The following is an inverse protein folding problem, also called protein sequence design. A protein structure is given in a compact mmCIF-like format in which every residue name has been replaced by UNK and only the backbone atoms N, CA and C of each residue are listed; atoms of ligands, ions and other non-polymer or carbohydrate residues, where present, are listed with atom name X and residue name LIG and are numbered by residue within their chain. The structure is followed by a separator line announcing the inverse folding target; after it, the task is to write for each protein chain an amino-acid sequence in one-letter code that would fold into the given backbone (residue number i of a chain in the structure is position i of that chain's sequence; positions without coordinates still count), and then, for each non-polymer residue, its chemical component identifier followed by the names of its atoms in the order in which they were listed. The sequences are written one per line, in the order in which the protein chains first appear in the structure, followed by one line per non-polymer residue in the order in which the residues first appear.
data_IF_207396326454
#
_entry.id   IF_207396326454
#
_cell.length_a   1.000
_cell.length_b   1.000
_cell.length_c   1.000
_cell.angle_alpha   90.00
_cell.angle_beta   90.00
_cell.angle_gamma   90.00
#
_symmetry.space_group_name_H-M   'P 1'
#
loop_
_entity.id
_entity.type
_entity.pdbx_description
1 polymer ?
#
# COMPACT_ATOMS: atom_id res chain seq x y z
N UNK A 1 -24.82 -7.56 40.37
CA UNK A 1 -23.57 -6.41 39.96
C UNK A 1 -23.59 -6.10 38.53
N UNK A 2 -24.48 -5.17 38.53
CA UNK A 2 -24.14 -4.08 36.51
C UNK A 2 -22.98 -4.20 36.53
N UNK A 3 -22.13 -5.32 35.34
CA UNK A 3 -21.07 -4.91 34.53
C UNK A 3 -21.52 -3.50 33.54
N UNK A 4 -20.40 -2.66 34.80
CA UNK A 4 -20.12 -1.54 33.62
C UNK A 4 -19.64 -1.31 32.65
N UNK A 5 -19.89 -1.96 31.67
CA UNK A 5 -18.97 -2.11 30.11
C UNK A 5 -18.61 -0.72 29.86
N UNK A 6 -16.75 -0.90 30.10
CA UNK A 6 -16.28 -0.11 29.78
C UNK A 6 -16.49 0.21 28.14
N UNK A 7 -16.66 1.65 28.00
CA UNK A 7 -16.30 2.80 26.64
C UNK A 7 -15.48 1.99 25.64
N UNK A 8 -16.19 1.64 24.65
CA UNK A 8 -15.19 1.22 23.63
C UNK A 8 -14.15 2.18 23.34
N UNK A 9 -12.83 1.59 22.65
CA UNK A 9 -11.61 2.59 21.89
C UNK A 9 -12.17 2.95 20.94
N UNK A 10 -12.75 4.09 20.38
CA UNK A 10 -12.87 4.55 19.34
C UNK A 10 -11.92 5.23 18.19
N UNK A 11 -11.50 4.44 17.06
CA UNK A 11 -10.06 4.15 16.03
C UNK A 11 -11.10 4.52 14.66
N UNK A 12 -10.48 5.66 14.08
CA UNK A 12 -10.60 6.56 12.64
C UNK A 12 -10.29 5.66 11.94
N UNK A 13 -11.26 5.06 10.58
CA UNK A 13 -10.74 4.63 9.61
C UNK A 13 -11.11 5.78 8.41
N UNK A 14 -9.85 6.21 7.48
CA UNK A 14 -9.95 7.48 7.24
C UNK A 14 -9.26 6.46 5.52
N UNK A 15 -10.50 6.07 4.89
CA UNK A 15 -10.30 4.99 3.39
C UNK A 15 -10.10 5.99 1.78
N UNK A 16 -9.55 5.54 1.29
CA UNK A 16 -9.07 6.60 0.08
C UNK A 16 -10.68 5.88 -1.36
N UNK A 17 -10.60 4.53 -1.28
CA UNK A 17 -11.77 4.14 -2.00
C UNK A 17 -12.73 3.68 -1.25
N UNK A 18 -14.18 3.91 -2.24
CA UNK A 18 -15.39 3.32 -1.42
C UNK A 18 -15.08 1.89 -1.32
N UNK A 19 -14.78 1.17 -2.11
CA UNK A 19 -14.90 -0.48 -2.48
C UNK A 19 -14.72 -0.92 -1.45
N UNK A 20 -13.24 -0.47 -0.70
CA UNK A 20 -12.60 -1.36 0.00
C UNK A 20 -12.93 -1.39 1.92
N UNK A 21 -14.11 -0.27 2.07
CA UNK A 21 -14.59 -0.12 3.40
C UNK A 21 -15.10 -1.54 3.51
N UNK A 22 -15.70 -2.27 4.03
CA UNK A 22 -16.33 -2.86 4.48
C UNK A 22 -15.22 -4.37 4.64
N UNK A 23 -14.63 -4.95 3.74
CA UNK A 23 -12.88 -5.99 3.65
C UNK A 23 -12.17 -5.32 4.55
N UNK A 24 -11.65 -4.49 4.04
CA UNK A 24 -10.85 -3.62 5.04
C UNK A 24 -10.77 -3.40 6.53
N UNK A 25 -12.32 -3.29 6.46
CA UNK A 25 -12.82 -3.08 8.14
C UNK A 25 -12.77 -4.53 9.05
N UNK A 26 -13.63 -4.94 8.32
CA UNK A 26 -13.69 -6.78 8.76
C UNK A 26 -12.25 -7.09 9.36
N UNK A 27 -11.24 -7.01 8.01
CA UNK A 27 -9.65 -7.97 8.26
C UNK A 27 -9.10 -7.24 9.79
N UNK A 28 -9.28 -6.23 9.52
CA UNK A 28 -8.70 -4.73 10.46
C UNK A 28 -9.47 -5.30 11.79
N UNK A 29 -10.72 -5.56 11.65
CA UNK A 29 -11.66 -5.32 13.41
C UNK A 29 -10.93 -7.35 13.70
N UNK A 30 -11.11 -8.41 12.92
CA UNK A 30 -10.23 -9.73 13.16
C UNK A 30 -8.61 -9.88 13.57
N UNK A 31 -8.36 -8.85 13.26
CA UNK A 31 -6.79 -8.47 13.86
C UNK A 31 -6.57 -8.11 14.92
N UNK A 32 -7.31 -6.93 15.41
CA UNK A 32 -7.72 -6.39 16.70
C UNK A 32 -8.59 -7.48 17.36
N UNK A 33 -9.55 -8.16 16.86
CA UNK A 33 -10.20 -9.43 17.55
C UNK A 33 -8.92 -10.84 18.30
N UNK A 34 -7.83 -11.18 17.25
CA UNK A 34 -7.31 -11.74 17.65
C UNK A 34 -6.41 -11.32 19.10
N UNK A 35 -5.82 -10.42 18.86
CA UNK A 35 -5.09 -9.73 20.23
C UNK A 35 -5.82 -9.99 21.41
N UNK A 36 -7.37 -9.28 21.41
CA UNK A 36 -8.64 -9.39 22.34
C UNK A 36 -8.27 -10.87 23.11
N UNK A 37 -9.06 -12.00 22.43
CA UNK A 37 -8.50 -13.35 22.72
C UNK A 37 -7.19 -13.98 23.25
N UNK A 38 -6.26 -12.98 23.36
CA UNK A 38 -5.24 -13.27 24.56
C UNK A 38 -5.30 -12.84 25.82
N UNK A 39 -6.64 -12.13 26.07
CA UNK A 39 -6.98 -11.23 27.28
C UNK A 39 -6.65 -10.21 27.13
N UNK A 40 -5.31 -9.75 26.57
CA UNK A 40 -4.87 -8.36 26.65
C UNK A 40 -5.33 -7.07 26.77
N UNK A 41 -6.46 -7.48 25.83
CA UNK A 41 -7.03 -6.25 25.20
C UNK A 41 -8.69 -5.91 26.09
N UNK A 42 -9.00 -5.40 27.02
CA UNK A 42 -10.06 -5.58 27.92
C UNK A 42 -11.43 -4.62 27.38
N UNK A 43 -11.40 -4.47 26.13
CA UNK A 43 -12.06 -3.58 25.82
C UNK A 43 -12.45 -3.45 24.00
N UNK A 44 -13.61 -3.37 23.63
CA UNK A 44 -13.78 -3.36 22.31
C UNK A 44 -13.21 -1.80 21.67
N UNK A 45 -13.58 -2.18 20.43
CA UNK A 45 -12.81 -1.53 19.19
C UNK A 45 -13.98 -0.73 18.55
N UNK A 46 -14.32 0.24 18.63
CA UNK A 46 -15.12 0.43 17.46
C UNK A 46 -14.68 1.34 16.60
N UNK A 47 -14.89 1.35 15.49
CA UNK A 47 -14.28 1.72 13.86
C UNK A 47 -15.42 2.92 13.39
N UNK A 48 -14.75 4.00 13.41
CA UNK A 48 -15.74 5.45 13.19
C UNK A 48 -14.94 5.70 11.36
N UNK A 49 -15.83 5.64 10.59
CA UNK A 49 -14.92 5.32 8.94
C UNK A 49 -15.77 7.12 8.28
N UNK A 50 -14.87 7.13 7.78
CA UNK A 50 -14.75 8.33 6.48
C UNK A 50 -13.83 8.40 5.48
N UNK A 51 -14.86 8.79 4.52
CA UNK A 51 -13.34 8.66 2.78
C UNK A 51 -13.34 10.07 2.64
N UNK A 52 -11.73 9.75 2.48
CA UNK A 52 -10.89 10.94 1.93
C UNK A 52 -11.46 11.72 0.92
N UNK A 53 -11.84 10.98 -0.21
CA UNK A 53 -12.41 12.00 -1.47
C UNK A 53 -11.52 12.96 -2.00
N UNK A 54 -10.10 12.15 -1.74
CA UNK A 54 -8.73 12.87 -2.09
C UNK A 54 -8.12 12.77 -3.82
N UNK A 55 -7.11 12.72 -3.72
CA UNK A 55 -6.32 12.64 -4.92
C UNK A 55 -6.33 11.26 -5.07
N UNK A 56 -6.32 10.50 -6.92
CA UNK A 56 -6.36 11.98 -7.43
C UNK A 56 -7.79 12.10 -7.95
N UNK A 57 -8.85 11.69 -7.63
CA UNK A 57 -10.16 11.85 -8.26
C UNK A 57 -10.92 12.96 -7.60
N UNK A 58 -9.96 13.59 -6.58
CA UNK A 58 -10.31 14.49 -5.51
C UNK A 58 -9.82 15.49 -5.12
N UNK A 59 -9.65 16.37 -3.78
CA UNK A 59 -8.93 17.49 -3.73
C UNK A 59 -8.18 17.19 -2.16
N UNK A 60 -7.05 17.85 -1.91
CA UNK A 60 -6.44 17.89 -0.82
C UNK A 60 -7.62 18.62 0.41
N UNK A 61 -8.17 19.34 -0.16
CA UNK A 61 -9.20 20.02 0.93
C UNK A 61 -10.43 19.04 1.30
N UNK A 62 -10.49 17.90 0.72
CA UNK A 62 -11.16 16.74 1.28
C UNK A 62 -10.43 15.91 1.87
N UNK A 63 -9.35 15.58 1.82
CA UNK A 63 -8.64 14.88 3.03
C UNK A 63 -8.52 15.71 4.39
N UNK A 64 -8.29 17.16 4.45
CA UNK A 64 -8.35 17.73 5.58
C UNK A 64 -9.79 17.66 6.16
N UNK A 65 -10.90 17.91 5.30
CA UNK A 65 -12.44 17.81 6.06
C UNK A 65 -12.57 16.60 6.38
N UNK A 66 -12.12 15.69 5.75
CA UNK A 66 -12.96 14.32 6.48
C UNK A 66 -11.67 13.94 7.78
N UNK A 67 -10.48 13.86 7.66
CA UNK A 67 -9.76 14.04 8.70
C UNK A 67 -10.12 14.67 10.35
N UNK A 68 -10.54 16.16 10.09
CA UNK A 68 -10.96 17.18 10.91
C UNK A 68 -12.58 16.42 11.21
N UNK A 69 -13.29 15.78 10.12
CA UNK A 69 -14.15 14.90 10.70
C UNK A 69 -13.82 13.93 12.29
N UNK A 70 -12.90 13.14 12.19
CA UNK A 70 -12.39 12.56 12.70
C UNK A 70 -11.79 12.59 14.14
N UNK A 71 -11.37 13.66 13.67
CA UNK A 71 -10.54 14.32 15.18
C UNK A 71 -12.04 15.06 15.92
N UNK A 72 -13.11 15.37 15.81
CA UNK A 72 -14.04 16.29 15.97
C UNK A 72 -15.07 14.86 17.03
N UNK A 73 -14.68 13.26 16.57
CA UNK A 73 -15.65 12.13 16.62
C UNK A 73 -14.82 11.77 17.95
N UNK A 74 -13.71 12.35 18.68
CA UNK A 74 -12.94 11.65 19.36
C UNK A 74 -11.74 10.94 19.27
N UNK A 75 -11.34 10.33 18.48
CA UNK A 75 -10.94 9.15 18.42
C UNK A 75 -9.42 8.85 18.61
N UNK A 76 -8.99 7.74 19.02
CA UNK A 76 -7.52 8.17 19.77
C UNK A 76 -6.63 7.60 18.84
N UNK A 77 -6.86 7.08 17.54
CA UNK A 77 -5.78 6.79 16.38
C UNK A 77 -6.46 6.73 15.22
N UNK A 78 -6.27 6.58 14.02
CA UNK A 78 -6.54 6.98 12.30
C UNK A 78 -5.80 5.50 11.68
N UNK A 79 -6.38 5.16 10.76
CA UNK A 79 -6.00 4.24 10.37
C UNK A 79 -6.22 4.96 9.21
N UNK A 80 -4.87 4.82 7.60
CA UNK A 80 -5.16 5.42 6.39
C UNK A 80 -4.67 6.69 6.64
N UNK A 81 -4.53 7.66 5.30
CA UNK A 81 -5.05 7.08 3.88
C UNK A 81 -3.99 5.68 3.60
N UNK A 82 -4.49 5.34 2.08
CA UNK A 82 -4.04 3.91 1.44
C UNK A 82 -2.74 5.00 -0.05
N UNK A 83 -3.42 5.82 -0.29
CA UNK A 83 -2.66 6.54 -0.96
C UNK A 83 -1.78 7.48 -0.43
N UNK A 84 -0.26 7.64 -1.23
CA UNK A 84 0.83 7.79 -0.36
C UNK A 84 0.69 9.62 -0.63
N UNK A 85 -0.07 10.40 -1.52
CA UNK A 85 -0.46 11.93 -1.82
C UNK A 85 -1.48 12.34 -0.81
N UNK A 86 -2.38 11.77 -0.59
CA UNK A 86 -3.10 11.65 0.70
C UNK A 86 -2.42 11.80 2.00
N UNK A 87 -1.75 10.93 1.89
CA UNK A 87 -1.12 10.85 3.36
C UNK A 87 0.00 11.76 3.70
N UNK A 88 0.60 11.99 2.77
CA UNK A 88 1.27 13.17 2.62
C UNK A 88 0.92 14.71 3.08
N UNK A 89 -0.77 14.70 2.79
CA UNK A 89 -1.63 15.69 3.72
C UNK A 89 -1.77 15.49 4.89
N UNK A 90 -2.42 14.28 5.13
CA UNK A 90 -2.74 13.68 6.34
C UNK A 90 -1.58 14.24 7.60
N UNK A 91 0.21 13.67 7.27
CA UNK A 91 1.04 13.71 8.07
C UNK A 91 0.84 14.67 9.35
N UNK A 92 0.92 15.97 8.49
CA UNK A 92 1.21 17.69 9.22
C UNK A 92 -0.08 17.45 10.13
N UNK A 93 -1.56 17.33 9.87
CA UNK A 93 -2.39 16.92 10.47
C UNK A 93 -2.67 16.35 11.76
N UNK A 94 -1.56 14.85 11.68
CA UNK A 94 -1.71 13.79 12.48
C UNK A 94 -0.83 14.68 13.69
N UNK A 95 0.10 15.17 12.67
CA UNK A 95 1.49 15.92 13.91
C UNK A 95 0.83 16.91 14.84
N UNK A 96 0.08 17.85 14.30
CA UNK A 96 -0.28 19.22 15.20
C UNK A 96 -2.00 18.44 15.85
N UNK A 97 -2.87 17.63 15.47
CA UNK A 97 -3.70 17.48 16.43
C UNK A 97 -3.00 15.97 17.68
N UNK A 98 -2.07 15.45 17.58
CA UNK A 98 -1.55 14.61 17.91
C UNK A 98 -2.32 13.52 17.98
N UNK A 99 -2.58 12.67 16.86
CA UNK A 99 -3.14 11.86 16.86
C UNK A 99 -2.62 10.59 16.02
N UNK A 100 -2.27 9.45 16.40
CA UNK A 100 -1.38 8.54 16.28
C UNK A 100 -1.90 8.25 15.02
N UNK A 101 -1.55 7.91 13.55
CA UNK A 101 -2.12 7.23 12.31
C UNK A 101 -1.23 6.27 11.87
N UNK A 102 -1.39 4.98 11.81
CA UNK A 102 -1.25 4.42 10.78
C UNK A 102 -1.90 4.45 9.11
N UNK A 103 -1.36 5.29 8.50
CA UNK A 103 -1.41 4.85 6.64
C UNK A 103 -0.82 3.83 6.31
N UNK A 104 -1.32 3.18 5.10
CA UNK A 104 -1.29 2.04 4.10
C UNK A 104 -0.79 2.28 3.09
N UNK A 105 0.44 2.98 2.53
CA UNK A 105 0.51 3.35 1.42
C UNK A 105 2.11 3.05 0.80
N UNK A 106 2.50 3.01 -0.11
CA UNK A 106 3.98 3.12 -0.62
C UNK A 106 4.91 3.58 0.12
N UNK A 107 4.73 5.50 0.54
CA UNK A 107 5.52 6.05 0.64
C UNK A 107 6.20 6.54 1.76
N UNK A 108 7.69 6.07 1.92
CA UNK A 108 8.36 6.48 3.21
C UNK A 108 8.14 8.20 3.76
N UNK A 109 8.12 9.15 2.14
CA UNK A 109 8.16 10.34 3.23
C UNK A 109 7.09 11.03 3.90
N UNK A 110 5.48 9.77 3.85
CA UNK A 110 4.36 9.60 4.62
C UNK A 110 4.69 9.98 6.11
N UNK A 111 6.26 8.82 6.42
CA UNK A 111 6.43 9.16 7.94
C UNK A 111 6.51 10.60 8.72
N UNK A 112 6.02 10.82 9.84
CA UNK A 112 6.16 11.62 10.74
C UNK A 112 6.23 10.82 12.21
N UNK A 113 6.44 12.40 12.92
CA UNK A 113 6.22 11.83 14.52
C UNK A 113 4.87 11.03 15.29
N UNK A 114 3.92 11.47 14.55
CA UNK A 114 2.57 11.06 14.62
C UNK A 114 2.38 10.30 13.58
N UNK A 115 3.06 9.83 12.64
CA UNK A 115 2.15 8.98 11.23
C UNK A 115 3.13 8.13 11.48
N UNK A 116 2.58 6.93 11.54
CA UNK A 116 3.06 5.16 11.30
C UNK A 116 2.74 4.51 10.14
N UNK A 117 3.93 3.87 9.04
CA UNK A 117 3.58 3.65 8.19
C UNK A 117 3.04 2.27 8.15
N UNK A 118 2.50 1.32 7.58
CA UNK A 118 2.52 0.10 6.92
C UNK A 118 2.73 0.39 5.29
N UNK A 119 3.78 -0.67 5.11
CA UNK A 119 3.79 -0.48 3.26
C UNK A 119 3.59 -1.29 2.79
N UNK A 120 2.52 -0.74 2.26
CA UNK A 120 1.77 -1.86 0.73
C UNK A 120 2.39 -1.62 -0.77
N UNK A 121 4.03 -1.92 -1.37
CA UNK A 121 4.56 -1.53 -1.52
C UNK A 121 5.43 -0.76 -1.23
N UNK A 122 6.72 0.03 -2.07
CA UNK A 122 7.47 0.98 -1.37
C UNK A 122 7.53 1.84 -2.92
N UNK A 123 7.66 3.36 -2.39
CA UNK A 123 8.24 4.13 -4.05
C UNK A 123 9.43 4.27 -3.63
N UNK A 124 10.36 3.88 -2.65
CA UNK A 124 11.89 4.17 -2.66
C UNK A 124 12.45 2.57 -3.09
N UNK A 125 11.71 1.32 -2.82
CA UNK A 125 12.48 -0.02 -2.56
C UNK A 125 12.19 -1.06 -3.93
N UNK A 126 11.06 -0.18 -4.31
CA UNK A 126 9.97 -1.35 -5.59
C UNK A 126 11.54 -0.98 -6.88
N UNK A 127 11.74 0.77 -7.30
CA UNK A 127 12.57 1.11 -8.22
C UNK A 127 13.77 0.22 -8.69
N UNK A 128 14.62 -0.39 -7.18
CA UNK A 128 15.72 -1.20 -7.68
C UNK A 128 15.24 -2.58 -7.98
N UNK A 129 14.58 -3.30 -6.75
CA UNK A 129 14.19 -4.33 -7.67
C UNK A 129 13.51 -4.99 -8.90
N UNK A 130 13.25 -3.59 -9.31
CA UNK A 130 12.85 -3.76 -11.14
C UNK A 130 13.83 -3.65 -12.27
N UNK A 131 14.47 -2.75 -11.48
CA UNK A 131 15.94 -2.79 -12.09
C UNK A 131 17.14 -3.62 -11.88
N UNK A 132 16.90 -4.24 -10.69
CA UNK A 132 17.69 -6.00 -10.58
C UNK A 132 17.31 -6.91 -11.51
N UNK A 133 15.49 -7.05 -11.77
CA UNK A 133 15.15 -7.73 -12.56
C UNK A 133 15.29 -7.36 -13.89
N UNK A 134 15.30 -6.37 -14.36
CA UNK A 134 16.02 -6.37 -15.54
C UNK A 134 17.94 -6.94 -16.08
N UNK A 135 18.13 -6.95 -15.08
CA UNK A 135 19.51 -7.05 -14.93
C UNK A 135 19.01 -8.74 -15.32
N UNK A 136 18.78 -8.99 -14.30
CA UNK A 136 18.62 -11.02 -14.34
C UNK A 136 18.15 -11.43 -15.30
N UNK A 137 16.71 -10.38 -16.46
CA UNK A 137 16.26 -10.89 -17.37
C UNK A 137 17.28 -10.80 -18.64
N UNK A 138 18.29 -9.98 -18.62
CA UNK A 138 19.61 -9.58 -19.90
C UNK A 138 18.78 -8.72 -20.39
N UNK A 139 17.84 -7.74 -20.18
CA UNK A 139 16.91 -6.28 -20.42
C UNK A 139 17.69 -5.19 -19.99
N UNK A 140 18.45 -4.51 -21.06
CA UNK A 140 19.42 -3.45 -20.95
C UNK A 140 18.46 -1.87 -21.46
N UNK A 141 17.76 -1.88 -21.65
CA UNK A 141 16.81 -0.78 -22.82
C UNK A 141 15.84 -0.43 -22.17
N UNK A 142 15.40 0.31 -21.32
CA UNK A 142 13.78 0.41 -20.76
C UNK A 142 13.13 1.94 -21.49
N UNK A 143 11.88 1.79 -22.05
CA UNK A 143 11.08 2.96 -21.77
C UNK A 143 10.53 2.88 -20.58
N UNK A 144 10.24 4.23 -20.02
CA UNK A 144 9.58 4.80 -18.46
C UNK A 144 8.47 5.48 -18.53
N UNK A 145 7.50 5.20 -18.18
CA UNK A 145 6.26 5.45 -18.15
C UNK A 145 5.91 5.58 -16.29
N UNK A 146 5.60 6.77 -16.04
CA UNK A 146 5.14 7.48 -14.77
C UNK A 146 4.16 8.24 -14.76
N UNK A 147 3.16 7.77 -13.48
CA UNK A 147 2.18 9.25 -13.49
C UNK A 147 2.76 10.17 -12.97
N UNK A 148 1.66 11.38 -13.91
CA UNK A 148 1.63 13.12 -13.30
C UNK A 148 1.31 13.41 -11.83
N UNK A 149 1.87 12.56 -10.77
CA UNK A 149 1.66 12.91 -9.43
C UNK A 149 2.95 12.26 -8.72
N UNK A 150 2.87 13.19 -7.63
CA UNK A 150 3.90 13.26 -6.66
C UNK A 150 4.54 11.73 -6.63
N UNK A 151 3.84 10.58 -6.20
CA UNK A 151 4.06 9.17 -6.28
C UNK A 151 4.68 9.36 -7.56
N UNK A 152 4.37 9.14 -8.62
CA UNK A 152 4.82 8.58 -10.01
C UNK A 152 6.65 9.46 -10.14
N UNK A 153 6.17 10.57 -10.01
CA UNK A 153 7.67 11.58 -9.83
C UNK A 153 8.64 10.67 -9.05
N UNK A 154 8.43 10.98 -7.88
CA UNK A 154 9.20 9.98 -7.06
C UNK A 154 9.51 8.30 -7.27
N UNK A 155 8.59 7.38 -8.03
CA UNK A 155 8.74 6.17 -8.41
C UNK A 155 10.04 6.77 -9.57
N UNK A 156 9.86 7.58 -10.32
CA UNK A 156 10.82 7.87 -11.70
C UNK A 156 12.13 8.33 -11.26
N UNK A 157 12.09 8.76 -10.15
CA UNK A 157 13.85 9.46 -9.27
C UNK A 157 14.40 7.88 -8.95
N UNK A 158 13.60 7.49 -7.76
CA UNK A 158 14.24 6.59 -7.51
C UNK A 158 14.70 5.21 -8.37
N UNK A 159 13.73 5.31 -9.54
CA UNK A 159 14.18 4.32 -10.84
C UNK A 159 15.53 4.82 -12.20
N UNK A 160 15.70 5.78 -11.70
CA UNK A 160 16.92 6.57 -12.48
C UNK A 160 17.67 6.54 -11.43
N UNK A 161 17.86 6.53 -10.31
CA UNK A 161 19.24 6.25 -9.21
C UNK A 161 19.03 4.66 -9.79
N UNK A 162 18.73 4.39 -9.71
CA UNK A 162 18.36 2.42 -9.42
C UNK A 162 18.85 2.11 -10.41
N UNK A 163 18.77 2.61 -11.57
CA UNK A 163 18.73 1.83 -13.66
C UNK A 163 20.72 3.02 -13.76
N UNK A 164 21.61 4.08 -13.11
CA UNK A 164 22.44 4.25 -13.16
C UNK A 164 23.32 3.73 -12.69
N UNK A 165 23.07 2.84 -11.60
CA UNK A 165 24.07 2.05 -10.54
C UNK A 165 23.96 0.86 -11.20
N UNK A 166 23.31 0.46 -12.11
CA UNK A 166 23.11 -0.81 -12.85
C UNK A 166 23.77 -0.93 -13.84
N UNK A 167 24.08 0.57 -14.54
CA UNK A 167 24.62 0.80 -16.30
C UNK A 167 23.30 0.19 -16.92
N UNK A 168 21.86 0.54 -16.55
CA UNK A 168 20.86 0.42 -17.51
C UNK A 168 20.49 1.94 -18.22
N UNK A 169 20.15 1.76 -19.46
CA UNK A 169 19.60 2.11 -20.80
C UNK A 169 18.11 2.63 -20.36
N UNK A 170 17.81 4.39 -19.99
CA UNK A 170 16.44 4.64 -20.71
C UNK A 170 16.46 5.19 -22.14
N UNK A 171 15.80 4.68 -23.07
CA UNK A 171 16.02 4.86 -24.18
C UNK A 171 14.46 5.72 -24.24
N UNK A 172 13.63 6.09 -23.67
CA UNK A 172 12.62 7.17 -23.39
C UNK A 172 12.04 7.38 -22.66
N UNK A 173 11.50 8.29 -21.92
CA UNK A 173 10.66 8.79 -20.41
C UNK A 173 9.43 9.83 -20.96
N UNK A 174 7.97 8.97 -20.55
CA UNK A 174 6.79 9.73 -20.52
C UNK A 174 6.21 10.01 -19.65
N UNK A 175 5.34 11.26 -19.32
CA UNK A 175 4.34 10.86 -18.29
C UNK A 175 2.73 10.31 -18.56
N UNK A 176 2.05 10.28 -17.97
CA UNK A 176 0.81 10.00 -17.86
C UNK A 176 0.02 10.57 -16.64
N UNK A 177 -1.16 11.00 -17.64
CA UNK A 177 -2.42 11.84 -16.60
C UNK A 177 -2.55 10.33 -15.56
N UNK A 178 -2.69 10.40 -14.27
CA UNK A 178 -2.65 9.34 -12.87
C UNK A 178 -4.24 8.23 -13.60
N UNK A 179 -5.87 9.49 -14.44
CA UNK A 179 -6.71 8.62 -14.54
C UNK A 179 -7.01 8.45 -16.43
N UNK A 180 -5.63 8.69 -16.83
CA UNK A 180 -5.70 8.30 -18.40
C UNK A 180 -6.71 7.46 -19.04
N UNK A 181 -7.16 7.57 -20.03
CA UNK A 181 -8.28 6.59 -20.60
C UNK A 181 -7.36 6.02 -21.92
N UNK A 182 -6.68 6.70 -22.33
CA UNK A 182 -5.93 6.06 -23.33
C UNK A 182 -4.22 6.51 -23.58
N UNK A 183 -3.62 5.67 -23.92
CA UNK A 183 -2.13 5.99 -23.99
C UNK A 183 -1.48 5.75 -25.46
N UNK A 184 -2.59 5.61 -26.15
CA UNK A 184 -2.02 5.35 -27.57
C UNK A 184 -0.80 5.85 -28.53
N UNK A 185 -1.04 7.07 -28.14
CA UNK A 185 -0.20 8.27 -28.68
C UNK A 185 1.62 8.62 -28.14
N UNK A 186 0.83 8.09 -26.71
CA UNK A 186 2.53 8.27 -25.54
C UNK A 186 3.31 7.21 -25.98
N UNK A 187 2.18 5.78 -26.34
CA UNK A 187 3.54 4.51 -26.38
C UNK A 187 3.92 4.76 -27.92
N UNK A 188 3.09 5.14 -28.82
CA UNK A 188 3.74 5.92 -30.56
C UNK A 188 4.78 6.17 -30.43
N UNK A 189 5.00 6.81 -29.16
CA UNK A 189 6.48 7.91 -29.12
C UNK A 189 7.39 7.13 -28.86
N UNK A 190 7.08 6.00 -27.87
CA UNK A 190 8.40 5.04 -27.50
C UNK A 190 8.62 4.41 -27.92
N UNK A 191 8.07 3.69 -29.03
CA UNK A 191 8.15 2.24 -29.52
C UNK A 191 9.26 2.51 -30.08
N UNK A 192 9.49 3.59 -31.23
CA UNK A 192 10.83 3.74 -32.36
C UNK A 192 11.76 3.70 -31.78
N UNK A 193 11.71 3.92 -30.76
CA UNK A 193 13.43 3.87 -29.91
C UNK A 193 13.63 1.95 -29.51
N UNK A 194 12.46 0.96 -29.79
CA UNK A 194 13.45 0.10 -29.77
C UNK A 194 13.79 -0.82 -28.34
N UNK A 195 12.98 -0.74 -27.03
CA UNK A 195 13.40 -0.56 -25.51
C UNK A 195 12.87 -2.15 -25.49
N UNK A 196 13.69 -2.86 -24.61
CA UNK A 196 13.66 -4.34 -24.76
C UNK A 196 12.74 -4.55 -23.27
N UNK A 197 12.39 -3.12 -22.92
CA UNK A 197 11.32 -3.33 -21.39
C UNK A 197 10.57 -2.19 -21.54
N UNK A 198 9.17 -2.00 -20.93
CA UNK A 198 8.37 -1.25 -20.55
C UNK A 198 8.54 -0.89 -19.27
N UNK A 199 8.70 0.20 -18.87
CA UNK A 199 8.55 -0.07 -16.85
C UNK A 199 7.31 1.09 -16.88
N UNK A 200 6.62 0.66 -16.06
CA UNK A 200 5.15 1.62 -15.80
C UNK A 200 5.89 1.71 -14.47
N UNK A 201 5.37 3.12 -13.96
CA UNK A 201 5.64 3.53 -12.68
C UNK A 201 4.52 4.59 -12.16
N UNK A 202 3.46 3.81 -11.11
CA UNK A 202 2.64 5.07 -10.87
C UNK A 202 1.39 4.07 -9.87
N UNK A 203 0.56 5.27 -9.60
CA UNK A 203 -0.87 4.61 -8.95
C UNK A 203 -1.17 3.15 -9.05
N UNK A 204 -1.63 3.32 -10.68
CA UNK A 204 -1.89 1.76 -11.10
C UNK A 204 -3.08 2.43 -11.63
N UNK A 205 -3.92 3.42 -11.69
CA UNK A 205 -5.26 3.72 -12.30
C UNK A 205 -5.14 3.46 -13.71
N UNK A 206 -3.67 4.67 -14.16
CA UNK A 206 -3.69 4.55 -15.83
C UNK A 206 -3.04 3.09 -16.41
N UNK A 207 -2.61 2.75 -15.62
CA UNK A 207 -2.25 1.14 -15.99
C UNK A 207 -2.91 0.25 -16.82
N UNK A 208 -4.49 0.61 -16.72
CA UNK A 208 -5.09 -0.38 -18.12
C UNK A 208 -4.79 0.59 -19.17
N UNK A 209 -4.99 2.19 -19.05
CA UNK A 209 -4.64 2.68 -20.49
C UNK A 209 -2.98 2.14 -21.42
N UNK A 210 -2.96 1.68 -20.26
CA UNK A 210 -1.51 1.59 -21.43
C UNK A 210 -1.62 0.14 -21.99
N UNK A 211 -2.14 -1.18 -21.43
CA UNK A 211 -2.40 -2.22 -21.46
C UNK A 211 -3.23 -2.29 -22.99
N UNK A 212 -4.16 -1.81 -22.63
CA UNK A 212 -5.12 -1.26 -23.86
C UNK A 212 -4.45 -0.41 -25.20
N UNK A 213 -3.88 0.17 -25.05
CA UNK A 213 -2.84 0.84 -26.05
C UNK A 213 -1.55 -0.22 -26.43
N UNK A 214 -1.05 -0.51 -25.54
CA UNK A 214 -0.14 -1.70 -26.11
C UNK A 214 -0.72 -2.89 -26.61
N UNK A 215 -1.86 -3.19 -26.68
CA UNK A 215 -2.62 -4.09 -27.52
C UNK A 215 -3.27 -3.67 -28.38
N UNK A 216 -3.80 -1.99 -28.54
CA UNK A 216 -4.34 -1.64 -29.78
C UNK A 216 -2.63 -1.41 -31.13
N UNK A 217 -1.66 -0.72 -30.47
CA UNK A 217 -0.46 -1.16 -31.21
C UNK A 217 -0.01 -2.23 -31.75
N UNK A 218 -0.32 -3.27 -31.21
CA UNK A 218 0.60 -4.78 -31.48
C UNK A 218 1.89 -4.91 -31.01
N UNK A 219 1.68 -3.72 -29.87
CA UNK A 219 3.81 -3.78 -29.35
C UNK A 219 3.90 -4.44 -28.25
N UNK A 220 4.37 -6.04 -28.60
CA UNK A 220 4.58 -7.17 -27.63
C UNK A 220 6.00 -6.75 -27.09
N UNK A 221 6.12 -5.80 -26.06
CA UNK A 221 7.35 -5.24 -25.24
C UNK A 221 7.14 -6.11 -24.12
N UNK A 222 7.87 -6.96 -22.93
CA UNK A 222 8.10 -7.08 -21.75
C UNK A 222 7.49 -5.64 -20.78
N UNK A 223 6.67 -6.31 -20.04
CA UNK A 223 6.34 -5.06 -19.00
C UNK A 223 6.89 -5.55 -17.41
N UNK A 224 7.24 -4.67 -16.88
CA UNK A 224 7.86 -4.42 -15.39
C UNK A 224 6.98 -3.40 -15.15
N UNK A 225 6.17 -3.51 -13.96
CA UNK A 225 5.09 -2.47 -12.89
C UNK A 225 5.65 -2.58 -11.30
N UNK A 226 5.66 -1.07 -11.00
CA UNK A 226 5.48 -1.41 -9.63
C UNK A 226 4.15 -2.11 -8.94
N UNK A 227 3.98 -1.55 -7.17
CA UNK A 227 2.94 -2.52 -7.23
C UNK A 227 1.54 -2.10 -7.58
N UNK A 228 1.43 -1.16 -8.55
CA UNK A 228 0.29 -0.50 -9.28
C UNK A 228 -0.74 -1.81 -9.85
N UNK A 229 0.03 -3.38 -10.34
CA UNK A 229 -0.91 -3.94 -11.34
C UNK A 229 -1.91 -4.58 -9.69
N UNK A 230 -1.45 -4.37 -8.68
CA UNK A 230 -2.07 -4.92 -7.44
C UNK A 230 -3.82 -4.20 -7.82
N UNK A 231 -4.00 -3.43 -8.58
CA UNK A 231 -5.58 -3.43 -8.53
C UNK A 231 -6.10 -4.29 -9.31
N UNK A 232 -5.85 -5.35 -10.19
CA UNK A 232 -6.19 -6.71 -10.90
C UNK A 232 -6.40 -7.75 -9.42
N UNK A 233 -6.71 -7.81 -8.36
CA UNK A 233 -7.31 -8.18 -7.27
C UNK A 233 -8.23 -7.55 -7.43
N UNK A 234 -9.09 -5.73 -7.24
CA UNK A 234 -10.44 -5.21 -6.82
C UNK A 234 -10.88 -5.59 -8.47
N UNK A 235 -10.28 -5.66 -9.72
CA UNK A 235 -10.94 -5.68 -11.02
C UNK A 235 -10.42 -6.53 -12.02
N UNK A 236 -11.35 -7.57 -11.55
CA UNK A 236 -10.82 -8.62 -11.98
C UNK A 236 -10.70 -8.59 -14.25
N UNK A 237 -11.60 -7.40 -14.39
CA UNK A 237 -11.55 -7.10 -15.89
C UNK A 237 -10.59 -6.84 -16.53
N UNK A 238 -9.25 -6.51 -15.69
CA UNK A 238 -8.60 -5.66 -16.17
C UNK A 238 -7.62 -6.69 -16.57
N UNK A 239 -7.17 -7.40 -15.53
CA UNK A 239 -6.34 -8.98 -15.64
C UNK A 239 -5.87 -9.72 -16.72
N UNK A 240 -6.91 -9.71 -17.97
CA UNK A 240 -6.34 -10.15 -19.08
C UNK A 240 -5.38 -9.18 -19.79
N UNK A 241 -5.51 -7.86 -19.58
CA UNK A 241 -4.42 -6.89 -19.91
C UNK A 241 -2.73 -6.85 -19.28
N UNK A 242 -3.35 -7.36 -17.97
CA UNK A 242 -1.73 -7.57 -17.47
C UNK A 242 -1.23 -8.88 -17.74
N UNK A 243 -1.24 -9.51 -18.69
CA UNK A 243 -1.34 -10.98 -19.02
C UNK A 243 0.34 -11.20 -19.31
N UNK A 244 1.35 -11.69 -18.34
CA UNK A 244 2.53 -11.65 -19.00
C UNK A 244 2.80 -10.74 -17.92
N UNK A 245 3.36 -9.17 -17.55
CA UNK A 245 3.46 -8.38 -16.98
C UNK A 245 3.98 -8.57 -15.67
N UNK A 246 5.68 -8.39 -14.65
CA UNK A 246 5.48 -8.94 -14.07
C UNK A 246 5.52 -7.37 -13.16
N UNK A 247 5.56 -7.67 -11.82
CA UNK A 247 5.41 -6.82 -11.19
C UNK A 247 5.57 -6.88 -9.67
N UNK A 248 5.12 -5.72 -8.54
CA UNK A 248 6.04 -5.75 -7.17
C UNK A 248 4.63 -5.91 -6.56
N UNK A 249 4.30 -6.77 -5.67
CA UNK A 249 3.28 -7.08 -4.66
C UNK A 249 4.35 -7.17 -3.05
N UNK A 250 3.50 -7.85 -2.22
CA UNK A 250 3.55 -7.90 -0.66
C UNK A 250 3.08 -9.07 -0.30
N UNK A 251 2.42 -9.91 -1.56
CA UNK A 251 1.93 -11.58 -1.10
C UNK A 251 3.08 -12.53 -1.44
N UNK A 252 3.62 -12.92 -0.51
CA UNK A 252 4.09 -14.02 -1.01
C UNK A 252 3.49 -15.80 -0.93
N UNK A 253 4.31 -16.72 -1.63
CA UNK A 253 3.17 -18.09 -1.47
C UNK A 253 4.06 -18.68 -0.15
N UNK A 254 5.45 -18.24 0.29
CA UNK A 254 5.93 -19.10 1.31
C UNK A 254 4.88 -18.32 2.96
N UNK A 255 3.93 -17.60 3.17
CA UNK A 255 4.15 -16.90 4.17
C UNK A 255 2.80 -17.74 5.02
N UNK A 256 3.21 -18.31 6.37
CA UNK A 256 3.00 -18.86 7.05
C UNK A 256 1.54 -18.45 7.86
N UNK A 257 1.45 -16.81 8.23
CA UNK A 257 0.98 -15.78 8.56
C UNK A 257 0.10 -16.01 7.72
N UNK A 258 -0.12 -15.71 6.49
CA UNK A 258 -0.66 -15.35 5.64
C UNK A 258 -1.52 -16.37 5.08
N UNK A 259 -1.28 -18.11 5.00
CA UNK A 259 -1.72 -18.91 5.19
C UNK A 259 -3.04 -19.50 5.97
N UNK A 260 -2.89 -18.64 7.15
CA UNK A 260 -3.30 -19.23 8.28
C UNK A 260 -4.35 -18.10 8.08
N UNK A 261 -4.42 -16.54 7.65
CA UNK A 261 -5.42 -16.01 7.21
C UNK A 261 -6.41 -16.17 6.60
N UNK A 262 -5.75 -16.70 5.71
CA UNK A 262 -6.71 -17.41 4.20
C UNK A 262 -7.46 -18.45 5.12
N UNK A 263 -7.16 -19.27 5.80
CA UNK A 263 -8.30 -19.92 6.11
C UNK A 263 -9.41 -19.61 6.57
N UNK A 264 -8.80 -18.75 7.51
CA UNK A 264 -10.38 -18.10 8.50
C UNK A 264 -11.08 -16.97 7.17
N UNK A 265 -10.42 -15.89 6.85
CA UNK A 265 -10.97 -15.13 5.74
C UNK A 265 -10.09 -15.19 4.41
N UNK A 266 -10.68 -16.36 3.47
CA UNK A 266 -9.95 -16.49 2.41
C UNK A 266 -9.99 -14.57 1.50
N UNK A 267 -11.35 -14.22 1.21
CA UNK A 267 -11.60 -13.03 0.46
C UNK A 267 -10.50 -11.58 0.93
N UNK A 268 -10.41 -11.71 2.45
CA UNK A 268 -8.66 -10.67 2.94
C UNK A 268 -7.78 -11.22 2.18
N UNK A 269 -7.28 -12.29 2.89
CA UNK A 269 -6.10 -12.94 2.29
C UNK A 269 -5.63 -13.31 0.35
N UNK A 270 -6.40 -12.73 0.02
CA UNK A 270 -6.48 -12.95 -0.88
C UNK A 270 -5.69 -11.57 -2.01
N UNK A 271 -5.38 -11.31 -1.08
CA UNK A 271 -4.24 -9.52 -1.90
C UNK A 271 -4.02 -9.01 -0.76
N UNK A 272 -3.27 -7.87 -1.18
CA UNK A 272 -2.13 -7.18 -0.54
C UNK A 272 -2.72 -6.15 0.70
N UNK A 273 -4.06 -5.84 0.39
CA UNK A 273 -4.73 -4.78 1.01
C UNK A 273 -5.25 -5.36 2.70
N UNK A 274 -5.87 -6.80 2.25
CA UNK A 274 -6.56 -7.59 3.06
C UNK A 274 -5.29 -8.30 4.21
N UNK A 275 -4.31 -8.24 3.69
CA UNK A 275 -3.57 -8.32 4.70
C UNK A 275 -2.80 -7.64 5.73
N UNK A 276 -2.91 -6.33 5.02
CA UNK A 276 -2.31 -4.98 5.21
C UNK A 276 -3.31 -4.68 6.89
N UNK A 277 -4.33 -4.95 5.97
CA UNK A 277 -5.93 -4.78 7.31
C UNK A 277 -5.40 -5.62 8.33
N UNK A 278 -5.53 -6.66 8.16
CA UNK A 278 -5.41 -7.98 9.32
C UNK A 278 -4.08 -7.16 10.05
N UNK A 279 -2.87 -6.96 9.31
CA UNK A 279 -1.78 -6.67 10.25
C UNK A 279 -2.23 -5.09 11.29
N UNK A 280 -2.24 -4.36 10.47
CA UNK A 280 -2.75 -3.02 10.92
C UNK A 280 -3.58 -3.56 12.16
N UNK A 281 -4.73 -4.15 12.48
CA UNK A 281 -5.39 -4.71 13.42
C UNK A 281 -4.98 -4.74 14.54
N UNK A 282 -3.48 -6.03 14.11
CA UNK A 282 -2.94 -6.69 15.10
C UNK A 282 -2.12 -5.52 15.77
N UNK A 283 -1.46 -4.89 15.16
CA UNK A 283 -0.47 -3.90 15.30
C UNK A 283 -1.34 -2.69 16.06
N UNK A 284 -2.63 -1.91 15.80
CA UNK A 284 -3.53 -1.52 16.84
C UNK A 284 -3.60 -2.44 18.17
N UNK A 285 -4.39 -3.74 17.94
CA UNK A 285 -4.33 -4.17 19.28
C UNK A 285 -3.68 -4.25 19.94
N UNK A 286 -2.23 -4.33 19.88
CA UNK A 286 -0.99 -4.89 20.10
C UNK A 286 -0.64 -3.35 21.15
N UNK A 287 -0.71 -2.16 20.44
CA UNK A 287 -0.45 -0.75 20.57
C UNK A 287 -1.59 -0.16 21.76
N UNK A 288 -2.85 -1.07 21.93
CA UNK A 288 -3.77 -0.28 22.44
C UNK A 288 -3.62 -1.30 24.08
N UNK A 289 -3.50 -2.47 24.11
CA UNK A 289 -3.03 -3.36 25.06
C UNK A 289 -1.98 -3.11 25.54
N UNK A 290 -0.43 -1.89 24.86
CA UNK A 290 0.51 -1.88 25.43
C UNK A 290 0.36 -0.15 25.99
N UNK A 291 -0.83 0.55 25.53
CA UNK A 291 -0.58 2.01 26.41
C UNK A 291 -0.69 1.71 27.82
N UNK A 292 -0.14 2.94 28.46
CA UNK A 292 -0.77 2.87 30.17
C UNK A 292 -1.85 3.70 30.44
N UNK A 293 -2.10 4.47 29.52
CA UNK A 293 -3.83 5.18 29.34
C UNK A 293 -4.05 5.07 27.76
N UNK A 294 -5.37 5.59 27.69
CA UNK A 294 -6.07 5.20 26.26
C UNK A 294 -6.35 6.36 25.88
N UNK A 295 -5.08 7.02 25.72
CA UNK A 295 -5.18 8.49 24.79
C UNK A 295 -4.54 8.69 23.72
N UNK A 296 -4.67 9.82 22.71
CA UNK A 296 -3.82 9.56 21.87
C UNK A 296 -2.54 9.58 22.33
N UNK A 297 -1.23 10.29 23.02
CA UNK A 297 -0.73 9.98 23.18
C UNK A 297 -0.04 8.77 24.07
N UNK A 298 -0.56 7.51 24.71
CA UNK A 298 -0.61 6.29 25.33
C UNK A 298 -0.74 5.51 24.10
N UNK A 299 -1.70 5.82 22.87
CA UNK A 299 -1.86 4.77 21.77
C UNK A 299 -0.66 5.21 20.93
N UNK A 300 0.05 6.23 20.94
CA UNK A 300 1.40 6.27 19.83
C UNK A 300 2.77 5.67 20.86
N UNK A 301 2.40 5.64 22.30
CA UNK A 301 3.65 5.00 22.91
C UNK A 301 3.53 3.33 22.83
N UNK A 302 2.24 3.46 23.14
CA UNK A 302 1.62 1.64 22.74
C UNK A 302 2.61 0.87 21.40
N UNK A 303 1.73 1.95 19.99
CA UNK A 303 2.46 1.27 19.12
C UNK A 303 4.34 1.47 19.41
N UNK A 304 4.99 2.41 19.67
CA UNK A 304 6.30 2.10 19.59
C UNK A 304 6.99 0.84 20.41
N UNK A 305 6.13 0.63 21.25
CA UNK A 305 6.43 -0.62 21.66
C UNK A 305 6.00 -2.06 21.41
N UNK A 306 5.29 -2.47 20.01
CA UNK A 306 5.04 -3.23 19.15
C UNK A 306 6.20 -3.59 18.42
N UNK A 307 6.78 -4.83 18.76
CA UNK A 307 8.02 -5.52 18.17
C UNK A 307 7.66 -6.87 17.54
N UNK A 308 8.30 -7.48 16.35
CA UNK A 308 8.66 -8.48 16.20
C UNK A 308 6.72 -9.67 15.78
N UNK A 309 6.01 -8.87 15.54
CA UNK A 309 4.67 -9.95 15.21
C UNK A 309 5.00 -10.52 13.97
N UNK A 310 5.04 -11.46 13.70
CA UNK A 310 4.87 -12.06 12.03
C UNK A 310 3.93 -11.49 11.12
N UNK A 311 4.63 -11.19 9.93
CA UNK A 311 3.05 -10.10 8.98
C UNK A 311 2.94 -11.59 8.16
N UNK A 312 1.15 -11.02 7.88
CA UNK A 312 0.78 -11.63 6.97
C UNK A 312 1.05 -11.49 5.02
N UNK A 313 1.78 -10.36 5.15
CA UNK A 313 2.65 -10.03 4.28
C UNK A 313 4.21 -10.04 3.77
N UNK A 314 4.77 -10.32 3.07
CA UNK A 314 6.07 -10.90 2.22
C UNK A 314 6.41 -12.19 2.76
N UNK A 315 7.57 -12.84 2.12
CA UNK A 315 8.11 -13.63 2.63
C UNK A 315 8.24 -14.20 3.68
N UNK A 316 7.74 -15.67 4.34
CA UNK A 316 8.61 -16.51 5.50
C UNK A 316 9.17 -15.59 6.49
N UNK A 317 9.17 -14.85 7.67
CA UNK A 317 10.00 -14.61 8.68
C UNK A 317 10.04 -13.34 8.30
N UNK A 318 9.28 -12.33 7.53
CA UNK A 318 8.57 -10.87 7.64
C UNK A 318 7.94 -10.78 8.87
N UNK A 319 8.37 -9.88 9.65
CA UNK A 319 7.83 -9.36 10.85
C UNK A 319 7.28 -7.77 10.24
N UNK A 320 6.67 -7.84 11.72
CA UNK A 320 6.10 -6.53 11.86
C UNK A 320 5.92 -5.73 13.08
N UNK A 321 6.06 -4.39 13.02
CA UNK A 321 6.37 -3.50 14.53
C UNK A 321 6.82 -2.17 14.36
N UNK A 322 7.01 -1.28 15.18
CA UNK A 322 7.35 0.29 15.34
C UNK A 322 8.06 0.07 15.92
N UNK A 323 9.26 1.11 16.17
CA UNK A 323 10.39 1.95 17.16
C UNK A 323 10.11 2.97 17.25
N UNK A 324 10.61 4.02 17.97
CA UNK A 324 10.59 5.42 19.00
C UNK A 324 11.02 6.43 17.67
N UNK A 325 12.24 5.93 16.54
CA UNK A 325 12.33 6.66 15.30
C UNK A 325 12.18 5.57 14.29
N UNK A 326 11.77 4.73 13.80
CA UNK A 326 11.37 3.60 13.02
C UNK A 326 10.00 3.85 12.54
N UNK A 327 8.86 4.41 12.04
CA UNK A 327 7.58 4.18 11.90
C UNK A 327 7.49 3.16 10.69
N UNK A 328 8.28 2.53 10.17
CA UNK A 328 8.05 1.55 9.28
C UNK A 328 6.84 0.43 9.67
N UNK A 329 6.42 0.00 9.67
CA UNK A 329 5.96 -1.55 10.41
C UNK A 329 6.94 -2.54 9.64
N UNK A 330 6.86 -2.90 8.53
CA UNK A 330 7.07 -4.41 8.15
C UNK A 330 8.96 -4.63 7.77
N UNK A 331 9.35 -5.23 8.22
CA UNK A 331 10.52 -5.69 8.48
C UNK A 331 10.77 -6.98 7.27
N UNK A 332 11.96 -6.71 7.22
CA UNK A 332 12.36 -8.34 6.09
C UNK A 332 12.63 -8.08 4.48
N UNK A 333 12.04 -8.91 4.08
CA UNK A 333 11.91 -9.54 2.91
C UNK A 333 10.22 -9.66 2.61
N UNK A 334 9.58 -8.13 2.44
CA UNK A 334 8.26 -8.03 2.09
C UNK A 334 7.87 -7.57 0.55
N UNK A 335 9.01 -7.24 -0.49
CA UNK A 335 8.84 -6.97 -1.58
C UNK A 335 9.11 -8.54 -2.56
N UNK A 336 7.81 -8.78 -2.95
CA UNK A 336 7.85 -9.79 -4.26
C UNK A 336 7.47 -9.80 -5.65
N UNK A 337 7.76 -10.28 -6.50
CA UNK A 337 7.87 -10.26 -7.53
C UNK A 337 6.84 -11.66 -8.51
N UNK A 338 5.50 -10.83 -8.90
CA UNK A 338 4.38 -11.41 -9.52
C UNK A 338 4.33 -11.65 -10.59
N UNK A 339 3.23 -12.12 -11.46
CA UNK A 339 2.68 -12.14 -12.84
C UNK A 339 1.62 -12.36 -12.72
N UNK A 340 0.46 -11.74 -13.31
CA UNK A 340 -0.90 -12.30 -13.79
C UNK A 340 -0.87 -13.54 -15.17
N UNK A 341 -1.34 -14.73 -14.41
CA UNK A 341 -1.53 -15.73 -15.20
C UNK A 341 -2.80 -16.23 -15.32
N UNK A 342 -3.55 -16.48 -16.64
CA UNK A 342 -4.69 -16.98 -16.29
C UNK A 342 -5.96 -16.60 -15.51
N UNK A 343 -5.54 -14.87 -15.47
CA UNK A 343 -7.03 -14.50 -14.20
C UNK A 343 -6.20 -14.64 -12.56
N UNK A 344 -5.25 -15.00 -12.53
CA UNK A 344 -4.56 -15.16 -11.20
C UNK A 344 -3.23 -15.27 -11.11
N UNK A 345 -2.77 -13.87 -9.98
CA UNK A 345 -1.62 -13.51 -9.70
C UNK A 345 -0.60 -14.40 -8.89
N UNK A 346 0.24 -15.03 -9.32
CA UNK A 346 1.84 -16.15 -9.24
C UNK A 346 2.99 -15.56 -8.85
N UNK A 347 3.58 -16.02 -8.33
CA UNK A 347 4.79 -15.80 -7.87
C UNK A 347 5.77 -16.20 -8.86
N UNK A 348 6.66 -15.18 -9.38
CA UNK A 348 8.10 -14.98 -10.13
C UNK A 348 9.17 -15.95 -9.67
#
# INVERSE_FOLDING_TARGET
MATTTALPVRIGLLYDFPQMGDLFAKALQMGVDDVAQTGRLDRDVELVERQSRGLPSGSEAEVKRAFAELDAEDVVAIVGPSISDNALIAAPLCDAARIPAINYSGGERTRSQWMFHYQVGSLEEEPPVLAARMVERGLRRAAVIFDQSPVGRRYAECFEAARARLGLEVTGTASIASLAEDATELLGRLRPAEPDVLVYLGLGVSSRAVALALAALGWNVPVLANSALMFGYARPDWRDGYAGWEYIDTIADDNRSRAHLQERFPHAAGGPIGCAAYDIGRLLGEGIAAAEHLTRAGIADGLRRVKQLPASSGHEGTLIGFGVWDHAALKGHYLVLRTWRDGHSVQV
#
